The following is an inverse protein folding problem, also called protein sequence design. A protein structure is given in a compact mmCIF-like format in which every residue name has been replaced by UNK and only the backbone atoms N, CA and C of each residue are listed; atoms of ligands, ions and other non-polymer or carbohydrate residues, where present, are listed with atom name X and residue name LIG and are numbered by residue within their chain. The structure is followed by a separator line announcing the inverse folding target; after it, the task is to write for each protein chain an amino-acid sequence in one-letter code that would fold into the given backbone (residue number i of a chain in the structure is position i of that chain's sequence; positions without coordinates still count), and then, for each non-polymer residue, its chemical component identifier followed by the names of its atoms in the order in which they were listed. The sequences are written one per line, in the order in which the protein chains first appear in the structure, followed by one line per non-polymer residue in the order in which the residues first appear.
data_IF_103837791603
#
_entry.id   IF_103837791603
#
_cell.length_a   1.000
_cell.length_b   1.000
_cell.length_c   1.000
_cell.angle_alpha   90.00
_cell.angle_beta   90.00
_cell.angle_gamma   90.00
#
_symmetry.space_group_name_H-M   'P 1'
#
loop_
_entity.id
_entity.type
_entity.pdbx_description
1 polymer ?
#
# COMPACT_ATOMS: atom_id res chain seq x y z
N UNK A 1 39.22 -72.16 4.81
CA UNK A 1 38.38 -72.15 5.23
C UNK A 1 37.92 -71.67 6.62
N UNK A 2 37.49 -70.84 6.90
CA UNK A 2 36.89 -70.18 8.09
C UNK A 2 37.07 -68.33 8.07
N UNK A 3 35.97 -67.91 7.49
CA UNK A 3 35.59 -66.69 7.75
C UNK A 3 35.16 -66.61 9.30
N UNK A 4 35.55 -65.07 9.88
CA UNK A 4 35.12 -64.24 10.58
C UNK A 4 34.88 -63.51 10.44
N UNK A 5 33.69 -62.17 10.40
CA UNK A 5 33.47 -61.31 9.73
C UNK A 5 33.51 -60.58 11.27
N UNK A 6 34.29 -59.16 11.23
CA UNK A 6 34.33 -58.33 12.02
C UNK A 6 32.98 -57.39 11.51
N UNK A 7 32.16 -56.67 12.04
CA UNK A 7 31.18 -56.17 11.97
C UNK A 7 31.59 -54.45 12.85
N UNK A 8 31.99 -53.83 11.32
CA UNK A 8 32.29 -52.50 11.91
C UNK A 8 31.02 -51.82 12.16
N UNK A 9 31.16 -51.08 13.29
CA UNK A 9 30.06 -49.87 14.09
C UNK A 9 30.03 -48.75 13.73
N UNK A 10 29.72 -48.34 12.49
CA UNK A 10 29.35 -46.92 12.34
C UNK A 10 28.49 -45.74 13.12
N UNK A 11 28.52 -45.02 13.69
CA UNK A 11 27.76 -44.05 14.24
C UNK A 11 27.92 -43.40 13.73
N UNK A 12 26.31 -42.37 12.94
CA UNK A 12 26.01 -41.53 12.54
C UNK A 12 25.47 -40.64 13.67
N UNK A 13 26.15 -39.73 13.71
CA UNK A 13 25.51 -38.18 14.57
C UNK A 13 24.82 -37.46 14.10
N UNK A 14 23.33 -37.75 14.05
CA UNK A 14 22.00 -36.56 13.97
C UNK A 14 22.35 -35.48 14.07
N UNK A 15 22.61 -34.44 13.50
CA UNK A 15 22.33 -33.03 13.34
C UNK A 15 21.00 -32.50 13.77
N UNK A 16 21.12 -31.79 14.70
CA UNK A 16 19.33 -31.09 14.84
C UNK A 16 19.15 -30.29 13.70
N UNK A 17 17.86 -30.32 12.65
CA UNK A 17 17.48 -28.94 12.38
C UNK A 17 17.34 -28.18 13.20
N UNK A 18 17.50 -27.07 13.35
CA UNK A 18 16.46 -25.86 14.13
C UNK A 18 15.71 -25.29 12.89
N UNK A 19 14.44 -25.55 13.09
CA UNK A 19 13.89 -24.59 12.42
C UNK A 19 13.30 -23.43 12.74
N UNK A 20 14.01 -21.93 12.02
CA UNK A 20 13.67 -20.64 12.33
C UNK A 20 11.90 -20.18 12.01
N UNK A 21 11.77 -19.73 12.62
CA UNK A 21 10.41 -19.26 12.46
C UNK A 21 10.19 -18.04 11.61
N UNK A 22 9.71 -18.67 10.11
CA UNK A 22 9.39 -17.40 8.82
C UNK A 22 8.21 -16.82 9.59
N UNK A 23 8.69 -15.76 9.52
CA UNK A 23 7.73 -14.28 9.69
C UNK A 23 6.94 -14.05 8.31
N UNK A 24 5.85 -14.60 8.63
CA UNK A 24 4.92 -14.15 7.47
C UNK A 24 4.57 -12.57 7.92
N UNK A 25 5.26 -11.90 7.28
CA UNK A 25 5.34 -10.62 6.12
C UNK A 25 3.87 -10.49 5.86
N UNK A 26 2.85 -9.85 6.67
CA UNK A 26 1.53 -9.44 6.40
C UNK A 26 1.25 -9.35 4.91
N UNK A 27 0.81 -9.71 3.85
CA UNK A 27 0.22 -9.52 2.61
C UNK A 27 -0.92 -8.89 2.76
N UNK A 28 -0.67 -7.29 2.66
CA UNK A 28 -1.22 -6.24 2.39
C UNK A 28 -2.51 -6.58 1.37
N UNK A 29 -3.72 -6.97 1.68
CA UNK A 29 -4.47 -7.05 1.13
C UNK A 29 -4.72 -6.14 0.03
N UNK A 30 -4.28 -6.56 -1.64
CA UNK A 30 -5.00 -5.96 -2.63
C UNK A 30 -6.20 -5.94 -2.63
N UNK A 31 -6.83 -5.52 -2.61
CA UNK A 31 -8.42 -5.26 -3.72
C UNK A 31 -7.91 -5.22 -4.78
N UNK A 32 -9.30 -6.33 -5.69
CA UNK A 32 -8.26 -6.47 -6.87
C UNK A 32 -8.11 -5.31 -8.00
N UNK A 33 -7.74 -5.74 -9.22
CA UNK A 33 -7.85 -5.14 -10.63
C UNK A 33 -7.43 -6.06 -11.26
N UNK A 34 -8.85 -6.75 -11.69
CA UNK A 34 -8.41 -7.52 -12.98
C UNK A 34 -8.09 -6.42 -14.00
N UNK A 35 -7.37 -6.71 -14.50
CA UNK A 35 -6.68 -5.75 -15.81
C UNK A 35 -5.11 -5.38 -15.81
N UNK A 36 -4.41 -6.44 -17.23
CA UNK A 36 -3.04 -6.88 -16.81
C UNK A 36 -2.43 -5.80 -17.17
N UNK A 37 -1.40 -5.58 -16.23
CA UNK A 37 -0.54 -4.51 -15.74
C UNK A 37 0.38 -5.29 -16.57
N UNK A 38 0.83 -4.32 -17.57
CA UNK A 38 1.99 -3.91 -18.59
C UNK A 38 2.72 -4.00 -17.74
N UNK A 39 4.10 -4.22 -16.97
CA UNK A 39 4.80 -3.54 -16.62
C UNK A 39 5.97 -2.44 -17.59
N UNK A 40 5.52 -1.15 -17.96
CA UNK A 40 6.25 -0.33 -18.51
C UNK A 40 7.92 0.06 -17.73
N UNK A 41 8.76 0.44 -18.60
CA UNK A 41 10.21 0.76 -18.23
C UNK A 41 9.96 2.06 -16.93
N UNK A 42 11.21 1.97 -16.30
CA UNK A 42 11.01 2.99 -15.38
C UNK A 42 11.13 4.92 -15.98
N UNK A 43 10.07 5.60 -15.50
CA UNK A 43 9.54 6.37 -16.01
C UNK A 43 8.66 6.42 -17.08
N UNK A 44 8.12 5.33 -17.54
CA UNK A 44 7.18 5.30 -18.55
C UNK A 44 5.96 4.58 -18.23
N UNK A 45 4.18 5.12 -18.67
CA UNK A 45 3.40 5.20 -18.28
C UNK A 45 2.31 4.55 -19.21
N UNK A 46 1.48 3.61 -18.74
CA UNK A 46 0.87 2.72 -19.89
C UNK A 46 -0.51 3.53 -20.03
N UNK A 47 -0.50 4.00 -21.46
CA UNK A 47 -1.67 4.75 -22.37
C UNK A 47 -2.48 3.65 -22.67
N UNK A 48 -3.83 3.68 -21.95
CA UNK A 48 -4.69 2.82 -22.42
C UNK A 48 -5.41 2.87 -23.31
N UNK A 49 -5.66 4.55 -24.26
CA UNK A 49 -6.15 4.82 -25.64
C UNK A 49 -5.37 4.57 -26.23
N UNK A 50 -4.20 5.13 -26.67
CA UNK A 50 -3.02 3.96 -27.15
C UNK A 50 -2.64 2.85 -27.05
N UNK A 51 -2.93 2.36 -25.83
CA UNK A 51 -2.42 0.78 -26.01
C UNK A 51 -0.50 0.16 -25.58
N UNK A 52 -0.08 1.76 -25.46
CA UNK A 52 1.66 1.73 -25.06
C UNK A 52 2.25 2.41 -23.94
N UNK A 53 3.03 1.97 -23.46
CA UNK A 53 4.06 2.73 -23.02
C UNK A 53 4.80 4.20 -23.11
N UNK A 54 4.07 5.27 -22.51
CA UNK A 54 4.48 6.39 -23.25
C UNK A 54 5.11 7.13 -21.84
N UNK A 55 6.27 8.63 -22.23
CA UNK A 55 6.90 8.97 -21.37
C UNK A 55 5.80 10.79 -20.77
N UNK A 56 5.08 10.25 -19.80
CA UNK A 56 4.25 11.15 -18.94
C UNK A 56 4.23 12.57 -19.09
N UNK A 57 3.29 13.51 -19.84
CA UNK A 57 3.58 14.97 -19.94
C UNK A 57 2.04 15.46 -19.82
N UNK A 58 2.11 16.62 -19.77
CA UNK A 58 0.34 17.48 -19.17
C UNK A 58 0.12 17.27 -19.87
N UNK A 59 -1.14 16.47 -20.25
CA UNK A 59 -2.45 16.89 -21.35
C UNK A 59 -2.39 15.24 -22.46
N UNK A 60 -1.60 14.38 -22.19
CA UNK A 60 -0.94 13.60 -23.17
C UNK A 60 -1.65 12.29 -22.57
N UNK A 61 -2.51 12.51 -21.29
CA UNK A 61 -2.68 10.74 -20.86
C UNK A 61 -4.13 11.60 -20.37
N UNK A 62 -5.15 10.23 -19.98
CA UNK A 62 -6.26 11.05 -19.59
C UNK A 62 -6.31 10.88 -18.05
N UNK A 63 -7.26 11.17 -17.22
CA UNK A 63 -6.69 11.43 -15.61
C UNK A 63 -6.88 10.34 -15.11
N UNK A 64 -7.79 8.60 -15.82
CA UNK A 64 -7.98 7.66 -15.47
C UNK A 64 -6.40 6.62 -15.53
N UNK A 65 -5.90 6.81 -16.81
CA UNK A 65 -4.42 6.76 -17.11
C UNK A 65 -3.43 7.03 -15.91
N UNK A 66 -3.78 8.41 -15.79
CA UNK A 66 -2.85 8.79 -14.54
C UNK A 66 -2.62 8.38 -13.49
N UNK A 67 -4.09 8.07 -12.95
CA UNK A 67 -4.37 7.54 -11.95
C UNK A 67 -3.97 6.48 -11.50
N UNK A 68 -4.39 4.95 -12.54
CA UNK A 68 -3.47 3.85 -12.32
C UNK A 68 -2.27 3.60 -12.40
N UNK A 69 -1.69 4.84 -13.38
CA UNK A 69 -0.40 4.54 -13.06
C UNK A 69 0.05 5.03 -12.05
N UNK A 70 -0.34 6.12 -11.19
CA UNK A 70 0.63 6.63 -10.51
C UNK A 70 0.05 5.76 -8.85
N UNK A 71 -1.08 5.09 -8.73
CA UNK A 71 -1.66 3.85 -7.57
C UNK A 71 -0.59 3.08 -7.95
N UNK A 72 -0.36 2.52 -9.30
CA UNK A 72 0.57 1.31 -9.59
C UNK A 72 2.04 1.75 -9.03
N UNK A 73 2.74 3.29 -9.53
CA UNK A 73 3.96 3.28 -8.59
C UNK A 73 4.01 3.50 -7.46
N UNK A 74 2.88 4.04 -6.40
CA UNK A 74 2.73 4.29 -5.13
C UNK A 74 2.72 3.00 -4.23
N UNK A 75 2.07 1.93 -5.15
CA UNK A 75 2.67 1.03 -4.59
C UNK A 75 3.58 -0.16 -4.77
N UNK A 76 4.44 0.01 -5.93
CA UNK A 76 5.73 -0.21 -5.74
C UNK A 76 7.01 0.73 -5.00
N UNK A 77 6.11 1.22 -4.11
CA UNK A 77 7.62 2.68 -3.20
C UNK A 77 8.03 3.37 -4.09
N UNK A 78 7.62 3.78 -5.50
CA UNK A 78 8.18 4.31 -6.03
C UNK A 78 7.69 5.93 -5.70
N UNK A 79 7.14 7.03 -4.84
CA UNK A 79 6.57 7.61 -4.34
C UNK A 79 6.40 8.72 -5.12
N UNK A 80 8.49 9.46 -5.43
CA UNK A 80 8.22 10.47 -5.95
C UNK A 80 7.87 10.43 -7.71
N UNK A 81 7.99 9.28 -8.39
CA UNK A 81 7.62 8.98 -9.46
C UNK A 81 6.33 9.18 -9.25
N UNK A 82 5.18 8.63 -8.61
CA UNK A 82 4.09 8.84 -8.60
C UNK A 82 3.11 10.23 -8.28
N UNK A 83 4.10 11.03 -7.49
CA UNK A 83 3.47 12.24 -7.25
C UNK A 83 3.61 13.25 -8.89
N UNK A 84 4.63 12.42 -9.36
CA UNK A 84 5.55 13.67 -10.72
C UNK A 84 3.70 13.09 -11.66
N UNK A 85 4.19 11.60 -11.67
CA UNK A 85 2.71 11.21 -12.95
C UNK A 85 1.26 11.51 -12.34
N UNK A 86 0.35 11.69 -11.33
CA UNK A 86 -0.56 12.50 -10.34
C UNK A 86 -0.58 13.47 -10.47
N UNK A 87 0.46 14.39 -10.87
CA UNK A 87 0.60 15.71 -10.59
C UNK A 87 0.03 15.85 -11.89
N UNK A 88 -0.23 15.26 -13.06
CA UNK A 88 -0.13 15.62 -14.83
C UNK A 88 -1.72 16.00 -15.11
N UNK A 89 -2.67 15.06 -13.99
CA UNK A 89 -3.98 14.81 -14.04
C UNK A 89 -4.79 16.30 -14.55
N UNK A 90 -5.93 16.53 -15.78
CA UNK A 90 -6.41 17.41 -15.51
C UNK A 90 -7.44 18.07 -14.78
N UNK A 91 -8.06 16.79 -14.17
CA UNK A 91 -9.11 17.22 -12.68
C UNK A 91 -8.35 16.91 -11.67
N UNK A 92 -7.90 18.36 -10.79
CA UNK A 92 -7.33 18.54 -9.57
C UNK A 92 -8.20 18.46 -8.59
N UNK A 93 -9.04 17.72 -8.89
CA UNK A 93 -10.91 17.55 -7.93
C UNK A 93 -10.80 16.36 -7.88
N UNK A 94 -10.46 14.73 -8.65
CA UNK A 94 -10.58 14.03 -8.20
C UNK A 94 -9.75 13.00 -7.18
N UNK A 95 -11.03 12.53 -6.16
CA UNK A 95 -10.72 11.94 -4.82
C UNK A 95 -9.47 11.01 -5.19
N UNK A 96 -9.42 9.90 -6.14
CA UNK A 96 -8.64 9.20 -6.03
C UNK A 96 -7.34 9.56 -6.45
N UNK A 97 -7.18 10.43 -7.26
CA UNK A 97 -5.98 11.22 -7.42
C UNK A 97 -5.25 11.82 -6.17
N UNK A 98 -6.28 12.40 -5.51
CA UNK A 98 -6.06 13.50 -4.55
C UNK A 98 -5.42 11.82 -3.24
N UNK A 99 -6.57 11.51 -3.29
CA UNK A 99 -5.96 10.08 -2.39
C UNK A 99 -4.35 9.29 -2.30
N UNK A 100 -3.93 9.26 -3.61
CA UNK A 100 -2.71 8.87 -4.02
C UNK A 100 -1.72 9.45 -4.15
N UNK A 101 -1.95 10.59 -4.55
CA UNK A 101 -1.31 11.99 -3.67
C UNK A 101 -0.52 11.80 -2.06
N UNK A 102 -1.99 12.12 -1.42
CA UNK A 102 -1.55 11.78 0.04
C UNK A 102 -0.96 10.75 0.68
N UNK A 103 -1.00 9.36 0.01
CA UNK A 103 -0.23 8.26 -0.14
C UNK A 103 1.11 8.10 0.15
N UNK A 104 1.46 8.72 -1.68
CA UNK A 104 2.91 9.09 -2.22
C UNK A 104 3.92 10.32 -1.41
N UNK A 105 3.24 11.31 -0.90
CA UNK A 105 3.78 12.47 -0.09
C UNK A 105 3.63 11.81 1.54
N UNK A 106 2.48 10.91 2.12
CA UNK A 106 3.38 10.50 3.47
C UNK A 106 4.21 9.12 3.40
N UNK A 107 4.26 8.35 2.26
CA UNK A 107 5.38 8.11 2.37
C UNK A 107 6.30 7.94 2.14
N UNK A 108 6.84 9.26 1.68
CA UNK A 108 7.80 9.76 0.62
C UNK A 108 8.46 10.83 2.22
N UNK A 109 7.77 11.12 3.32
CA UNK A 109 8.23 11.40 4.80
C UNK A 109 7.29 13.42 5.03
N UNK A 110 6.93 13.25 3.66
CA UNK A 110 6.12 14.76 3.37
C UNK A 110 4.87 14.37 4.69
N UNK A 111 4.56 13.75 5.74
CA UNK A 111 3.32 13.37 6.42
C UNK A 111 2.33 14.44 6.18
N UNK A 112 2.79 15.79 6.26
CA UNK A 112 1.98 17.04 6.76
C UNK A 112 1.42 17.08 4.83
N UNK A 113 2.00 16.97 4.05
CA UNK A 113 1.79 17.49 2.67
C UNK A 113 0.54 16.07 2.53
N UNK A 114 1.13 15.16 2.78
CA UNK A 114 -0.10 13.60 2.69
C UNK A 114 -1.35 14.38 3.20
N UNK A 115 -1.39 14.67 4.71
CA UNK A 115 -2.59 15.23 5.34
C UNK A 115 -3.76 15.92 4.40
N UNK A 116 -3.10 16.65 3.97
CA UNK A 116 -4.05 18.03 3.34
C UNK A 116 -4.70 17.29 1.78
N UNK A 117 -3.70 16.34 1.63
CA UNK A 117 -4.53 15.66 0.04
C UNK A 117 -4.96 15.11 0.58
N UNK A 118 -5.60 14.14 1.52
CA UNK A 118 -6.39 13.01 2.78
C UNK A 118 -7.62 13.95 2.50
N UNK A 119 -7.37 15.25 3.45
CA UNK A 119 -8.79 16.21 3.76
C UNK A 119 -9.49 16.83 2.79
N UNK A 120 -8.74 17.21 1.67
CA UNK A 120 -9.19 17.56 0.17
C UNK A 120 -10.02 16.43 -0.64
N UNK A 121 -9.46 15.57 -0.25
CA UNK A 121 -10.07 14.03 -0.70
C UNK A 121 -11.41 13.79 -0.12
N UNK A 122 -11.51 13.87 0.72
CA UNK A 122 -12.64 13.65 2.23
C UNK A 122 -13.61 14.97 2.05
N UNK A 123 -13.00 16.35 1.76
CA UNK A 123 -14.11 17.29 1.15
C UNK A 123 -15.19 17.50 0.32
N UNK A 124 -14.47 16.24 -0.74
CA UNK A 124 -15.08 15.97 -1.96
C UNK A 124 -15.64 14.70 -2.00
N UNK A 125 -15.10 13.96 -1.36
CA UNK A 125 -16.24 12.55 -0.88
C UNK A 125 -16.23 12.24 0.60
N UNK A 126 -17.43 12.98 1.18
CA UNK A 126 -17.02 12.21 2.57
C UNK A 126 -17.04 10.85 3.25
N UNK A 127 -17.58 10.02 1.80
CA UNK A 127 -17.73 8.17 2.36
C UNK A 127 -16.39 8.24 2.09
N UNK A 128 -15.32 8.23 1.32
CA UNK A 128 -14.03 7.51 0.82
C UNK A 128 -13.29 7.14 1.95
N UNK A 129 -14.05 5.61 2.19
CA UNK A 129 -13.73 4.99 3.57
C UNK A 129 -11.90 4.57 3.20
N UNK A 130 -11.36 4.36 2.25
CA UNK A 130 -10.01 3.89 2.08
C UNK A 130 -9.13 5.73 2.58
N UNK A 131 -9.74 6.69 2.36
CA UNK A 131 -9.27 7.44 2.28
C UNK A 131 -9.07 8.14 3.79
N UNK A 132 -9.89 8.00 4.25
CA UNK A 132 -10.01 7.56 5.92
C UNK A 132 -9.04 6.51 6.69
N UNK A 133 -8.94 5.29 6.22
CA UNK A 133 -8.15 4.68 6.38
C UNK A 133 -6.84 5.12 6.59
N UNK A 134 -5.99 5.45 5.09
CA UNK A 134 -5.34 6.11 5.52
C UNK A 134 -4.80 7.59 6.12
N UNK A 135 -5.97 8.34 6.12
CA UNK A 135 -5.71 10.30 7.29
C UNK A 135 -5.63 9.30 8.64
N UNK A 136 -6.06 7.97 9.14
CA UNK A 136 -6.03 7.84 10.34
C UNK A 136 -4.58 7.41 10.51
N UNK A 137 -4.31 6.53 9.81
CA UNK A 137 -2.54 5.76 9.58
C UNK A 137 -1.45 7.46 9.70
N UNK A 138 -1.57 8.18 9.11
CA UNK A 138 -0.87 9.39 9.03
C UNK A 138 -1.62 10.16 10.42
N UNK A 139 -2.53 10.34 11.01
CA UNK A 139 -2.38 11.04 12.19
C UNK A 139 -1.81 9.80 13.25
N UNK A 140 -1.51 8.33 12.83
CA UNK A 140 -0.69 7.54 14.02
C UNK A 140 0.98 8.17 13.56
N UNK A 141 1.40 7.99 12.53
CA UNK A 141 2.71 8.47 12.63
C UNK A 141 3.55 10.07 12.70
N UNK A 142 2.17 11.24 13.29
CA UNK A 142 2.33 11.93 13.37
C UNK A 142 2.25 12.01 15.49
N UNK A 143 1.48 11.02 15.57
CA UNK A 143 1.29 10.79 17.05
C UNK A 143 -0.10 10.67 17.52
N UNK A 144 -0.85 11.58 16.64
CA UNK A 144 -2.01 12.20 17.15
C UNK A 144 -3.17 10.87 17.22
N UNK A 145 -3.00 10.13 18.41
CA UNK A 145 -4.07 9.03 18.38
C UNK A 145 -5.09 9.42 18.61
N UNK A 146 -5.68 10.65 18.69
CA UNK A 146 -7.17 10.76 18.88
C UNK A 146 -7.67 11.38 17.26
N UNK A 147 -6.87 11.67 16.34
CA UNK A 147 -6.97 12.27 14.91
C UNK A 147 -7.85 10.26 14.21
N UNK A 148 -6.83 9.50 14.77
CA UNK A 148 -6.72 8.31 14.00
C UNK A 148 -8.07 7.27 15.04
N UNK A 149 -7.83 8.09 15.89
CA UNK A 149 -9.55 7.27 15.96
C UNK A 149 -11.01 8.06 16.11
N UNK A 150 -10.83 9.40 15.60
CA UNK A 150 -11.77 9.87 14.38
C UNK A 150 -12.58 9.22 13.54
N UNK A 151 -11.20 8.95 13.05
CA UNK A 151 -11.20 8.66 11.88
C UNK A 151 -11.68 6.99 11.70
N UNK A 152 -11.21 6.16 12.65
CA UNK A 152 -11.91 5.12 12.66
C UNK A 152 -13.40 4.66 12.94
N UNK A 153 -13.63 6.09 14.06
CA UNK A 153 -15.47 5.97 14.42
C UNK A 153 -15.79 6.30 12.79
N UNK A 154 -15.69 7.66 12.14
CA UNK A 154 -16.44 7.44 10.68
C UNK A 154 -16.13 6.79 9.73
N UNK A 155 -14.88 5.66 10.12
CA UNK A 155 -15.36 4.04 8.99
C UNK A 155 -16.39 3.71 9.82
N UNK A 156 -16.72 3.10 10.63
CA UNK A 156 -17.46 2.17 11.29
C UNK A 156 -19.19 2.64 11.03
N UNK A 157 -19.14 4.06 11.55
CA UNK A 157 -20.43 4.63 11.29
C UNK A 157 -21.04 4.40 9.47
N UNK A 158 -19.88 4.25 8.26
CA UNK A 158 -20.57 4.10 7.03
C UNK A 158 -20.65 3.05 6.20
N UNK A 159 -19.92 2.08 7.52
CA UNK A 159 -19.53 0.53 6.87
C UNK A 159 -19.90 -0.50 7.94
N UNK A 160 -19.66 -0.15 9.40
CA UNK A 160 -19.60 -1.09 10.24
C UNK A 160 -18.52 -1.54 10.36
N UNK A 161 -18.41 -2.39 11.60
CA UNK A 161 -16.67 -2.82 12.30
C UNK A 161 -16.54 -3.75 11.14
N UNK A 162 -17.32 -4.20 10.23
CA UNK A 162 -16.92 -5.39 9.58
C UNK A 162 -16.25 -5.16 7.69
N UNK A 163 -15.67 -3.79 7.71
CA UNK A 163 -15.53 -3.26 6.76
C UNK A 163 -14.17 -4.01 6.65
N UNK A 164 -13.07 -3.52 5.75
CA UNK A 164 -11.70 -4.36 5.67
C UNK A 164 -10.70 -3.14 6.48
N UNK A 165 -10.99 -1.20 5.45
CA UNK A 165 -10.82 -0.14 6.28
C UNK A 165 -10.98 -0.45 8.09
N UNK A 166 -12.02 -0.54 8.40
CA UNK A 166 -12.02 -0.49 9.66
C UNK A 166 -10.99 -1.70 10.63
N UNK A 167 -11.17 -3.04 10.36
CA UNK A 167 -10.24 -4.13 10.72
C UNK A 167 -8.47 -3.64 10.51
N UNK A 168 -8.17 -2.85 9.33
CA UNK A 168 -6.77 -2.57 9.16
C UNK A 168 -6.01 -1.18 10.14
N UNK A 169 -7.45 -0.07 9.89
CA UNK A 169 -6.90 0.98 11.10
C UNK A 169 -7.09 0.53 12.73
N UNK A 170 -8.23 -0.42 12.60
CA UNK A 170 -8.51 -0.81 14.16
C UNK A 170 -7.29 -1.39 14.71
N UNK A 171 -6.62 -2.27 13.79
CA UNK A 171 -5.29 -3.18 14.21
C UNK A 171 -4.16 -2.35 14.60
N UNK A 172 -3.87 -1.12 13.89
CA UNK A 172 -2.70 -0.47 13.98
C UNK A 172 -2.89 0.35 14.78
N UNK A 173 -4.05 1.07 15.41
CA UNK A 173 -3.85 1.18 16.78
C UNK A 173 -4.05 0.68 17.47
N UNK A 174 -4.56 -0.46 17.63
CA UNK A 174 -4.14 -1.40 18.52
C UNK A 174 -2.56 -1.59 18.91
N UNK A 175 -1.62 -1.57 17.84
CA UNK A 175 -0.23 -1.99 17.58
C UNK A 175 0.41 -0.37 17.86
N UNK A 176 -0.09 0.38 17.95
CA UNK A 176 0.57 1.64 18.30
C UNK A 176 0.25 2.14 19.57
N UNK A 177 -1.07 1.72 20.79
CA UNK A 177 -1.03 1.55 21.90
C UNK A 177 -0.46 0.92 23.15
N UNK A 178 0.13 -0.07 22.03
CA UNK A 178 1.25 -1.26 22.81
C UNK A 178 2.54 -1.18 22.88
N UNK A 179 3.31 -0.40 21.62
CA UNK A 179 4.64 0.59 21.54
C UNK A 179 4.96 1.32 22.43
#
# INVERSE_FOLDING_TARGET
MRRRLLIYAMAIAALPLIAAPAFSAGEGGGGGSDGGQTQCKKGAVWDKKQKKCVSPKQGMLDDDSIYDAGRALAMDGRYDEAIAVLSLAANKQDPRILNYLGYSHRHSGRITVGLGYYEEALRIDPNYTLVREYLGEAHLQIGDLAGAQEQLREIEKRTGKGSREYGMLSEQIDHFMRS
#
